data_IF_575599584984
#
_entry.id   IF_575599584984
#
_cell.length_a   1.000
_cell.length_b   1.000
_cell.length_c   1.000
_cell.angle_alpha   90.00
_cell.angle_beta   90.00
_cell.angle_gamma   90.00
#
_symmetry.space_group_name_H-M   'P 1'
#
loop_
_entity.id
_entity.type
_entity.pdbx_description
1 polymer ?
#
# COMPACT_ATOMS: atom_id res chain seq x y z
N UNK A 1 -6.47 5.10 -1.40
CA UNK A 1 -7.23 6.04 -1.53
C UNK A 1 -7.76 6.96 -0.77
N UNK A 2 -7.87 8.30 -0.93
CA UNK A 2 -8.32 9.33 0.06
C UNK A 2 -9.58 9.19 0.40
N UNK A 3 -9.84 9.14 1.59
CA UNK A 3 -11.51 9.13 2.42
C UNK A 3 -12.14 10.08 2.03
N UNK A 4 -11.47 11.03 1.77
CA UNK A 4 -12.37 12.11 1.30
C UNK A 4 -13.29 11.94 0.08
N UNK A 5 -12.38 11.55 -1.18
CA UNK A 5 -12.78 11.42 -2.33
C UNK A 5 -13.13 9.62 -3.06
N UNK A 6 -13.23 9.38 -1.80
CA UNK A 6 -13.16 7.56 -1.40
C UNK A 6 -14.58 7.48 -2.63
N UNK A 7 -15.83 7.82 -2.50
CA UNK A 7 -17.14 7.14 -3.37
C UNK A 7 -16.45 7.78 -4.88
N UNK A 8 -15.99 8.89 -5.64
CA UNK A 8 -15.64 9.10 -6.57
C UNK A 8 -14.58 7.98 -7.29
N UNK A 9 -13.55 8.29 -6.54
CA UNK A 9 -12.12 7.00 -6.53
C UNK A 9 -12.64 5.57 -7.05
N UNK A 10 -13.96 5.21 -6.17
CA UNK A 10 -13.71 3.59 -6.52
C UNK A 10 -14.49 3.37 -7.53
N UNK A 11 -15.40 4.44 -8.32
CA UNK A 11 -15.87 4.11 -9.84
C UNK A 11 -15.10 4.05 -10.67
N UNK A 12 -13.64 4.82 -10.90
CA UNK A 12 -12.61 3.73 -11.58
C UNK A 12 -12.25 3.23 -11.80
N UNK A 13 -12.15 2.57 -10.08
CA UNK A 13 -11.61 0.47 -10.31
C UNK A 13 -12.56 -0.34 -10.40
N UNK A 14 -14.39 0.17 -10.76
CA UNK A 14 -15.14 -0.74 -10.82
C UNK A 14 -15.00 -1.15 -12.12
N UNK A 15 -14.00 -0.88 -13.24
CA UNK A 15 -14.00 -1.10 -14.81
C UNK A 15 -12.96 -2.53 -14.56
N UNK A 16 -12.64 -2.98 -13.25
CA UNK A 16 -11.88 -4.06 -12.97
C UNK A 16 -12.37 -4.88 -12.53
N UNK A 17 -14.13 -5.27 -12.28
CA UNK A 17 -14.63 -5.77 -11.54
C UNK A 17 -14.61 -5.92 -10.52
N UNK A 18 -13.93 -4.90 -9.53
CA UNK A 18 -13.66 -5.08 -8.34
C UNK A 18 -14.69 -3.85 -7.78
N UNK A 19 -15.20 -4.37 -6.50
CA UNK A 19 -15.94 -3.47 -5.95
C UNK A 19 -16.52 -3.85 -4.40
N UNK A 20 -16.64 -2.58 -3.62
CA UNK A 20 -16.84 -2.69 -2.19
C UNK A 20 -18.42 -2.95 -1.74
N UNK A 21 -19.24 -3.69 -1.20
CA UNK A 21 -20.66 -3.89 -1.00
C UNK A 21 -21.11 -2.47 -0.61
N UNK A 22 -22.09 -2.01 -0.69
CA UNK A 22 -22.74 -0.63 -0.02
C UNK A 22 -22.62 -0.71 1.46
N UNK A 23 -23.03 -2.36 2.53
CA UNK A 23 -22.81 -1.97 3.77
C UNK A 23 -21.30 -1.93 3.91
N UNK A 24 -20.55 -2.77 2.94
CA UNK A 24 -18.85 -2.26 3.38
C UNK A 24 -18.65 -0.76 3.27
N UNK A 25 -18.89 0.16 2.25
CA UNK A 25 -18.71 1.17 1.98
C UNK A 25 -19.13 2.32 3.09
N UNK A 26 -20.02 1.83 3.50
CA UNK A 26 -21.32 3.03 4.36
C UNK A 26 -20.18 2.44 6.20
N UNK A 27 -19.96 1.16 6.27
CA UNK A 27 -19.16 0.94 7.33
C UNK A 27 -17.96 1.55 7.25
N UNK A 28 -17.11 1.18 5.85
CA UNK A 28 -15.87 2.05 6.25
C UNK A 28 -15.68 3.38 6.15
N UNK A 29 -16.39 4.06 6.01
CA UNK A 29 -16.77 5.43 5.87
C UNK A 29 -16.98 6.18 7.49
N UNK A 30 -17.45 5.46 8.41
CA UNK A 30 -18.33 5.86 9.60
C UNK A 30 -16.59 5.74 10.57
N UNK A 31 -16.14 4.23 10.10
CA UNK A 31 -15.11 3.82 11.36
C UNK A 31 -13.54 4.62 10.51
N UNK A 32 -13.47 4.79 9.24
CA UNK A 32 -12.23 5.63 8.86
C UNK A 32 -12.76 7.50 9.42
N UNK A 33 -13.78 7.75 9.39
CA UNK A 33 -14.33 9.20 10.14
C UNK A 33 -14.00 9.08 11.55
N UNK A 34 -14.30 8.22 12.06
CA UNK A 34 -13.80 7.76 13.37
C UNK A 34 -12.25 7.61 13.66
N UNK A 35 -11.76 6.83 13.31
CA UNK A 35 -10.02 6.78 12.89
C UNK A 35 -9.66 8.18 13.15
N UNK A 36 -9.74 8.96 12.07
CA UNK A 36 -9.03 10.01 11.67
C UNK A 36 -9.70 10.73 12.83
N UNK A 37 -10.58 11.52 13.51
CA UNK A 37 -11.33 12.50 14.73
C UNK A 37 -10.52 12.03 15.96
N UNK A 38 -10.45 10.45 16.29
CA UNK A 38 -9.77 9.56 17.77
C UNK A 38 -8.24 9.80 17.61
N UNK A 39 -7.84 10.19 16.74
CA UNK A 39 -6.04 10.08 16.32
C UNK A 39 -5.29 11.57 15.95
N UNK A 40 -5.90 12.25 15.27
CA UNK A 40 -6.24 13.72 14.79
C UNK A 40 -5.36 13.64 13.53
N UNK A 41 -5.85 13.10 13.06
CA UNK A 41 -4.61 12.19 11.63
C UNK A 41 -5.54 13.77 10.42
N UNK A 42 -4.37 14.28 10.08
CA UNK A 42 -4.69 15.09 8.98
C UNK A 42 -4.99 14.53 7.67
N UNK A 43 -4.31 13.11 7.01
CA UNK A 43 -4.75 12.61 6.14
C UNK A 43 -4.84 10.98 6.36
N UNK A 44 -6.27 10.29 5.94
CA UNK A 44 -6.16 8.57 6.12
C UNK A 44 -6.08 8.30 4.53
N UNK A 45 -6.17 7.49 4.44
CA UNK A 45 -5.91 6.69 3.16
C UNK A 45 -6.55 5.20 3.77
N UNK A 46 -7.81 4.65 2.84
CA UNK A 46 -8.06 3.29 2.54
C UNK A 46 -7.01 2.61 1.56
N UNK A 47 -6.22 1.58 2.31
CA UNK A 47 -5.05 1.36 1.50
C UNK A 47 -5.88 -0.01 0.34
N UNK A 48 -7.11 -0.57 1.18
CA UNK A 48 -7.74 -2.13 0.39
C UNK A 48 -7.89 -3.20 1.40
N UNK A 49 -8.58 -3.90 0.66
CA UNK A 49 -9.02 -5.07 1.43
C UNK A 49 -8.89 -6.40 1.26
N UNK A 50 -8.06 -7.43 2.23
CA UNK A 50 -7.66 -8.43 2.32
C UNK A 50 -9.04 -9.27 2.69
N UNK A 51 -8.93 -10.68 1.32
CA UNK A 51 -9.75 -11.49 1.54
C UNK A 51 -9.26 -12.63 2.02
N UNK A 52 -10.25 -13.21 3.54
CA UNK A 52 -10.02 -14.55 4.25
C UNK A 52 -10.85 -15.64 3.74
N UNK A 53 -10.43 -16.59 4.22
CA UNK A 53 -11.62 -17.99 4.17
C UNK A 53 -12.71 -17.99 5.19
N UNK A 54 -12.46 -16.71 6.54
CA UNK A 54 -14.15 -16.97 7.42
C UNK A 54 -13.91 -15.22 7.23
N UNK A 55 -13.06 -14.39 7.72
CA UNK A 55 -13.25 -13.17 7.46
C UNK A 55 -12.34 -12.24 6.85
N UNK A 56 -13.00 -11.01 6.47
CA UNK A 56 -12.00 -10.08 5.09
C UNK A 56 -11.27 -8.73 6.24
N UNK A 57 -10.00 -8.38 5.87
CA UNK A 57 -8.94 -7.23 6.70
C UNK A 57 -9.36 -6.19 6.17
N UNK A 58 -9.23 -4.97 6.59
CA UNK A 58 -9.71 -4.24 6.21
C UNK A 58 -8.63 -3.23 6.33
N UNK A 59 -7.58 -2.94 5.80
CA UNK A 59 -6.38 -1.57 5.89
C UNK A 59 -6.55 -0.64 5.67
N UNK A 60 -6.14 0.28 6.27
CA UNK A 60 -5.97 1.88 5.97
C UNK A 60 -4.61 2.35 6.61
N UNK A 61 -4.04 3.38 6.38
CA UNK A 61 -2.90 3.91 6.63
C UNK A 61 -3.07 5.71 6.71
N UNK A 62 -2.37 6.33 7.70
CA UNK A 62 -1.96 7.51 7.25
C UNK A 62 -0.68 7.78 7.09
N UNK A 63 -0.19 8.87 6.66
CA UNK A 63 1.09 10.06 6.41
C UNK A 63 1.34 10.54 6.98
N UNK A 64 2.44 10.06 8.02
CA UNK A 64 2.79 11.37 9.20
C UNK A 64 4.35 12.27 8.41
N UNK A 65 3.79 13.41 8.71
CA UNK A 65 5.29 14.48 8.03
C UNK A 65 5.77 14.81 9.12
N UNK A 66 5.36 14.37 10.66
CA UNK A 66 6.57 14.99 11.22
C UNK A 66 7.31 13.94 11.92
N UNK A 67 7.77 12.69 11.58
CA UNK A 67 8.33 11.44 11.68
C UNK A 67 8.90 10.82 10.31
N UNK A 68 9.99 11.59 9.71
CA UNK A 68 10.47 11.43 8.82
C UNK A 68 11.99 10.43 8.38
N UNK A 69 11.87 9.59 8.00
CA UNK A 69 12.61 8.28 7.65
C UNK A 69 13.01 8.83 5.92
N UNK A 70 14.83 8.89 5.92
CA UNK A 70 15.28 9.25 4.54
C UNK A 70 14.67 10.08 3.54
N UNK A 71 13.42 10.98 4.02
CA UNK A 71 12.51 12.02 3.83
C UNK A 71 11.87 11.90 3.06
N UNK A 72 11.20 10.51 3.48
CA UNK A 72 9.66 10.44 2.97
C UNK A 72 8.88 10.44 4.20
N UNK A 73 7.84 10.63 4.15
CA UNK A 73 6.90 10.68 5.23
C UNK A 73 6.36 8.64 5.81
N UNK A 74 6.18 8.68 6.85
CA UNK A 74 6.40 7.61 7.23
C UNK A 74 4.87 7.10 7.45
N UNK A 75 4.27 5.76 6.80
CA UNK A 75 3.24 5.45 6.82
C UNK A 75 2.58 4.53 8.09
N UNK A 76 1.50 5.00 8.91
CA UNK A 76 1.32 4.47 9.88
C UNK A 76 0.02 3.62 9.23
N UNK A 77 0.23 2.16 9.21
CA UNK A 77 -1.20 0.92 8.94
C UNK A 77 -1.97 1.18 10.48
N UNK A 78 -3.35 0.71 9.72
CA UNK A 78 -3.98 0.42 10.29
C UNK A 78 -5.03 -0.85 9.60
N UNK A 79 -5.32 -1.33 10.82
CA UNK A 79 -6.71 -2.74 10.23
C UNK A 79 -7.69 -2.59 11.12
N UNK A 80 -8.47 -3.12 10.52
CA UNK A 80 -9.76 -3.66 10.61
C UNK A 80 -10.32 -5.52 10.71
N UNK A 81 -10.94 -6.03 11.24
CA UNK A 81 -11.98 -6.86 10.86
C UNK A 81 -13.44 -6.79 10.21
N UNK A 82 -13.71 -7.84 9.02
CA UNK A 82 -15.37 -7.23 8.60
C UNK A 82 -15.91 -7.89 9.79
N UNK A 83 -16.02 -8.08 11.40
CA UNK A 83 -16.66 -8.08 12.06
C UNK A 83 -17.15 -6.98 12.79
N UNK A 84 -16.10 -5.96 12.85
CA UNK A 84 -16.45 -4.56 13.68
C UNK A 84 -16.47 -3.46 13.39
N UNK A 85 -15.53 -3.46 11.88
CA UNK A 85 -15.03 -2.54 11.15
C UNK A 85 -14.17 -1.54 12.22
N UNK A 86 -13.87 -1.92 13.74
CA UNK A 86 -12.81 -0.99 14.72
C UNK A 86 -11.43 -1.20 14.02
N UNK A 87 -10.84 -0.13 13.75
CA UNK A 87 -9.41 -0.26 13.06
C UNK A 87 -8.25 -0.21 14.29
N UNK A 88 -7.31 -0.77 14.42
CA UNK A 88 -6.04 -0.96 15.10
C UNK A 88 -5.30 -0.85 14.73
N UNK A 89 -3.97 -0.12 15.22
CA UNK A 89 -2.80 -0.06 14.73
C UNK A 89 -2.14 -1.07 14.65
N UNK A 90 -1.70 -1.58 13.42
CA UNK A 90 -0.96 -2.63 12.68
C UNK A 90 0.58 -3.16 13.25
N UNK A 91 1.02 -3.91 13.71
CA UNK A 91 2.43 -4.24 14.46
C UNK A 91 3.22 -4.02 13.29
N UNK A 92 4.66 -3.57 13.23
CA UNK A 92 5.49 -3.69 12.31
C UNK A 92 6.01 -4.92 11.72
N UNK A 93 6.65 -4.86 10.52
CA UNK A 93 6.75 -6.53 9.97
C UNK A 93 7.75 -6.87 10.29
N UNK A 94 7.69 -8.60 10.90
CA UNK A 94 8.89 -8.83 11.60
C UNK A 94 9.92 -9.76 10.39
N UNK A 95 10.86 -8.51 10.20
CA UNK A 95 11.62 -9.13 9.38
C UNK A 95 12.95 -10.57 8.95
N UNK A 96 12.61 -10.93 10.23
CA UNK A 96 13.18 -12.48 10.71
C UNK A 96 12.49 -13.35 10.02
N UNK A 97 11.18 -13.23 10.07
CA UNK A 97 10.38 -14.26 9.01
C UNK A 97 10.05 -14.07 7.90
N UNK A 98 10.66 -13.19 7.36
CA UNK A 98 10.16 -12.75 5.82
C UNK A 98 10.15 -13.47 4.92
N UNK A 99 11.16 -14.46 4.91
CA UNK A 99 11.69 -15.50 4.27
C UNK A 99 10.35 -16.80 3.84
N UNK A 100 10.15 -16.98 5.39
CA UNK A 100 9.12 -17.97 5.83
C UNK A 100 7.42 -17.10 5.33
N UNK A 101 7.39 -16.35 5.15
CA UNK A 101 6.39 -15.94 5.39
C UNK A 101 6.22 -15.46 3.69
N UNK A 102 7.45 -15.42 2.96
CA UNK A 102 7.34 -15.49 1.40
C UNK A 102 6.89 -16.48 0.82
N UNK A 103 7.49 -17.89 1.25
CA UNK A 103 7.16 -19.07 1.08
C UNK A 103 5.85 -19.65 1.09
N UNK A 104 4.90 -19.21 2.31
CA UNK A 104 3.61 -19.26 2.45
C UNK A 104 2.38 -18.84 1.60
N UNK A 105 2.19 -19.89 0.40
CA UNK A 105 1.49 -19.68 -0.59
C UNK A 105 -0.10 -19.93 0.13
N UNK A 106 -1.04 -19.56 1.37
CA UNK A 106 -1.90 -19.80 2.04
C UNK A 106 -2.87 -19.06 1.94
N UNK A 107 -4.39 -19.26 2.01
CA UNK A 107 -5.19 -18.20 2.15
C UNK A 107 -5.05 -17.49 3.32
N UNK A 108 -5.39 -16.30 3.64
CA UNK A 108 -6.08 -15.96 5.31
C UNK A 108 -7.40 -16.59 5.53
N UNK A 109 -6.97 -16.36 6.91
CA UNK A 109 -8.25 -17.08 7.63
C UNK A 109 -9.47 -16.21 8.15
N UNK A 110 -8.69 -15.03 8.59
CA UNK A 110 -9.75 -13.68 9.39
C UNK A 110 -9.55 -13.96 10.81
N UNK A 111 -8.89 -14.41 11.19
CA UNK A 111 -8.76 -14.95 12.72
C UNK A 111 -7.24 -14.60 12.86
N UNK A 112 -6.86 -12.88 13.54
CA UNK A 112 -5.68 -12.45 14.02
C UNK A 112 -4.75 -13.27 14.94
N UNK A 113 -4.99 -13.62 15.75
CA UNK A 113 -4.75 -14.61 16.93
C UNK A 113 -4.25 -15.46 15.98
N UNK A 114 -4.91 -16.39 15.03
CA UNK A 114 -4.36 -17.48 14.66
C UNK A 114 -3.00 -18.08 14.50
N UNK A 115 -1.90 -19.12 15.17
CA UNK A 115 -0.65 -19.44 15.14
C UNK A 115 -0.43 -19.78 13.76
N UNK A 116 0.65 -18.99 13.18
CA UNK A 116 0.93 -19.39 11.72
C UNK A 116 1.98 -20.15 11.99
N UNK A 117 2.97 -20.07 12.60
CA UNK A 117 4.68 -20.43 12.50
C UNK A 117 4.20 -20.53 14.53
N UNK A 118 4.77 -21.69 14.52
CA UNK A 118 5.13 -22.36 16.33
C UNK A 118 6.60 -22.27 16.45
N UNK A 119 7.01 -20.79 16.15
CA UNK A 119 8.39 -19.99 16.34
C UNK A 119 8.19 -18.96 17.41
N UNK A 120 8.30 -18.86 18.39
CA UNK A 120 8.87 -17.53 19.61
C UNK A 120 9.27 -16.43 18.67
N UNK A 121 8.60 -15.21 19.02
CA UNK A 121 8.77 -13.51 17.92
C UNK A 121 10.09 -13.16 18.95
N UNK A 122 10.08 -13.52 20.17
CA UNK A 122 11.13 -12.88 20.85
C UNK A 122 11.24 -14.59 22.07
N UNK A 123 12.78 -14.09 22.61
CA UNK A 123 12.68 -14.91 24.17
C UNK A 123 12.08 -14.79 25.13
N UNK A 124 11.13 -15.30 25.85
CA UNK A 124 10.59 -14.79 27.28
C UNK A 124 11.52 -13.91 27.78
N UNK A 125 10.97 -12.74 28.10
CA UNK A 125 11.59 -11.65 29.15
C UNK A 125 10.97 -11.87 30.24
N UNK A 126 11.84 -12.48 31.45
CA UNK A 126 11.81 -12.77 31.95
C UNK A 126 12.26 -11.32 33.08
N UNK A 127 11.14 -10.83 33.76
CA UNK A 127 11.11 -9.63 34.19
C UNK A 127 11.27 -9.48 35.55
N UNK A 128 10.76 -10.49 36.66
CA UNK A 128 10.79 -10.93 37.66
C UNK A 128 10.91 -12.34 38.47
N UNK A 129 10.96 -13.23 38.80
CA UNK A 129 10.81 -14.54 38.81
C UNK A 129 9.71 -14.65 38.94
N UNK A 130 8.80 -14.08 39.53
CA UNK A 130 7.20 -14.42 39.21
C UNK A 130 6.19 -14.26 38.04
N UNK A 131 6.57 -13.27 37.26
CA UNK A 131 6.58 -12.73 35.64
C UNK A 131 7.01 -13.18 34.60
N UNK A 132 6.61 -14.29 34.21
CA UNK A 132 7.39 -14.69 33.04
C UNK A 132 6.30 -14.58 31.88
N UNK A 133 6.60 -13.63 30.82
CA UNK A 133 5.72 -13.42 29.92
C UNK A 133 5.94 -14.08 28.54
N UNK A 134 5.10 -15.23 28.73
CA UNK A 134 5.22 -15.76 27.70
C UNK A 134 5.45 -15.26 26.03
N UNK A 135 6.65 -15.86 25.26
CA UNK A 135 6.79 -15.61 24.09
C UNK A 135 5.58 -15.81 23.15
N UNK A 136 5.24 -14.25 22.97
CA UNK A 136 3.86 -14.38 21.50
C UNK A 136 4.53 -14.99 20.21
N UNK A 137 3.93 -16.31 20.21
CA UNK A 137 4.10 -16.64 18.60
C UNK A 137 3.72 -15.94 17.44
N UNK A 138 4.42 -16.32 16.60
CA UNK A 138 3.94 -15.92 15.13
C UNK A 138 2.31 -15.86 14.50
N UNK A 139 1.51 -14.83 14.31
CA UNK A 139 0.26 -15.16 14.36
C UNK A 139 0.01 -14.68 13.07
N UNK A 140 -1.33 -14.72 12.95
CA UNK A 140 -1.85 -14.74 11.17
C UNK A 140 -1.58 -12.73 11.06
N UNK A 141 -1.60 -11.74 12.25
CA UNK A 141 -1.87 -10.74 12.27
C UNK A 141 0.27 -10.18 11.69
N UNK A 142 0.80 -11.14 11.95
CA UNK A 142 1.85 -10.88 11.79
C UNK A 142 2.38 -10.88 10.18
N UNK A 143 1.81 -11.97 9.83
CA UNK A 143 2.14 -12.12 8.43
C UNK A 143 1.36 -11.18 7.90
N UNK A 144 0.04 -10.57 8.23
CA UNK A 144 -0.74 -9.27 7.25
C UNK A 144 -0.01 -8.50 7.54
N UNK A 145 0.49 -7.56 8.22
CA UNK A 145 1.58 -6.53 8.51
C UNK A 145 2.63 -6.74 7.31
N UNK A 146 3.30 -8.10 7.27
CA UNK A 146 4.48 -8.59 6.37
C UNK A 146 4.13 -8.21 4.98
N UNK A 147 2.65 -9.09 4.46
CA UNK A 147 2.11 -8.92 3.15
C UNK A 147 1.66 -7.46 2.87
N UNK A 148 1.30 -6.61 3.74
CA UNK A 148 0.64 -5.20 3.48
C UNK A 148 2.04 -4.08 3.34
N UNK A 149 3.26 -4.86 3.91
CA UNK A 149 3.97 -4.33 3.75
C UNK A 149 4.75 -4.12 2.85
N UNK A 150 4.91 -5.79 1.90
CA UNK A 150 5.53 -5.95 1.05
C UNK A 150 4.83 -5.57 0.15
N UNK A 151 3.53 -5.33 -0.43
CA UNK A 151 2.56 -4.49 -1.37
C UNK A 151 2.57 -3.38 -1.53
N UNK A 152 2.94 -2.47 -0.19
CA UNK A 152 3.30 -1.18 -0.50
C UNK A 152 4.60 -1.03 -1.00
N UNK A 153 5.09 -1.62 -0.21
CA UNK A 153 6.60 -1.43 -1.13
C UNK A 153 7.12 -1.92 -2.13
N UNK A 154 6.13 -2.75 -2.96
CA UNK A 154 6.51 -3.47 -4.59
C UNK A 154 5.19 -2.47 -5.76
N UNK A 155 4.22 -2.49 -4.80
CA UNK A 155 3.09 -1.70 -5.85
C UNK A 155 2.53 -0.33 -5.77
N UNK A 156 2.88 0.42 -4.68
CA UNK A 156 2.50 1.49 -4.19
C UNK A 156 3.13 2.21 -5.48
N UNK A 157 2.36 2.63 -6.13
CA UNK A 157 2.27 3.48 -7.58
C UNK A 157 1.51 5.11 -7.79
N UNK A 158 1.87 6.35 -8.35
CA UNK A 158 1.98 7.52 -8.25
C UNK A 158 1.93 7.85 -9.82
N UNK A 159 1.23 8.78 -10.22
CA UNK A 159 1.30 9.18 -11.59
C UNK A 159 3.07 10.11 -11.08
N UNK A 160 3.71 10.03 -12.42
CA UNK A 160 4.92 10.81 -12.56
C UNK A 160 4.57 13.05 -12.26
N UNK A 161 5.34 13.59 -11.38
CA UNK A 161 4.92 14.70 -11.18
C UNK A 161 3.85 14.80 -10.19
N UNK A 162 3.41 14.16 -9.60
CA UNK A 162 2.59 14.33 -8.41
C UNK A 162 3.11 14.49 -7.11
N UNK A 163 4.64 14.06 -6.77
CA UNK A 163 5.34 14.36 -6.15
C UNK A 163 6.36 15.30 -5.90
N UNK A 164 6.73 16.07 -4.72
CA UNK A 164 7.96 16.78 -5.73
C UNK A 164 8.90 17.05 -4.56
N UNK A 165 10.00 16.84 -4.45
CA UNK A 165 10.89 16.43 -3.46
C UNK A 165 11.50 18.01 -3.34
N UNK A 166 11.55 18.49 -1.73
CA UNK A 166 12.12 20.08 -1.73
C UNK A 166 13.72 20.42 -1.21
N UNK A 167 13.99 21.10 -1.43
CA UNK A 167 15.75 21.52 -0.72
C UNK A 167 16.25 20.73 0.61
N UNK A 168 14.57 20.92 1.47
CA UNK A 168 14.81 20.56 2.58
C UNK A 168 14.90 18.60 2.73
N UNK A 169 15.00 18.37 1.42
CA UNK A 169 15.12 17.19 1.16
C UNK A 169 14.04 15.77 1.86
N UNK A 170 12.72 16.73 1.26
CA UNK A 170 11.73 16.19 1.80
C UNK A 170 10.61 15.94 0.57
N UNK A 171 9.94 14.80 0.73
CA UNK A 171 8.97 14.40 -0.30
C UNK A 171 7.57 14.55 0.17
N UNK A 172 7.05 15.70 -0.85
CA UNK A 172 5.46 16.83 -0.30
C UNK A 172 5.06 16.39 -1.62
N UNK A 173 3.18 16.48 -1.27
CA UNK A 173 2.36 16.24 -2.68
C UNK A 173 2.43 17.62 -3.47
N UNK A 174 2.60 17.66 -4.46
CA UNK A 174 3.55 18.27 -5.71
C UNK A 174 1.33 19.06 -5.63
N UNK A 175 0.96 20.30 -4.94
CA UNK A 175 -0.09 20.87 -5.51
C UNK A 175 -0.34 21.88 -6.70
N UNK A 176 0.49 21.31 -7.60
CA UNK A 176 0.80 22.39 -8.75
C UNK A 176 0.39 20.95 -9.78
N UNK A 177 0.55 20.01 -9.54
CA UNK A 177 -0.13 18.81 -10.42
C UNK A 177 -1.20 18.78 -10.85
N UNK A 178 -1.90 19.01 -12.02
CA UNK A 178 -3.06 19.46 -12.88
C UNK A 178 -3.52 18.00 -13.39
N UNK A 179 -2.47 16.97 -13.60
CA UNK A 179 -2.92 15.49 -13.88
C UNK A 179 -1.83 15.39 -15.39
N UNK A 180 -1.63 14.07 -15.48
CA UNK A 180 -1.11 13.83 -16.68
C UNK A 180 -2.01 14.20 -17.90
N UNK A 181 -1.57 14.42 -19.20
CA UNK A 181 -2.33 14.12 -20.33
C UNK A 181 -2.12 12.87 -21.05
N UNK A 182 -2.48 12.26 -22.46
CA UNK A 182 -2.00 10.98 -22.82
C UNK A 182 -1.11 10.13 -22.17
N UNK A 183 -0.03 11.21 -21.84
CA UNK A 183 1.21 10.19 -21.61
C UNK A 183 0.60 9.35 -20.35
N UNK A 184 -0.16 9.67 -19.61
CA UNK A 184 -0.51 8.50 -18.26
C UNK A 184 -1.02 7.29 -19.15
N UNK A 185 -1.27 6.87 -20.36
CA UNK A 185 -1.39 5.53 -20.96
C UNK A 185 0.19 4.85 -20.82
N UNK A 186 1.23 5.81 -21.04
CA UNK A 186 2.83 5.07 -20.89
C UNK A 186 2.95 4.49 -19.48
N UNK A 187 4.02 2.99 -19.49
CA UNK A 187 3.94 2.91 -17.80
C UNK A 187 5.34 3.94 -17.55
N UNK A 188 5.74 4.66 -18.63
CA UNK A 188 7.35 5.49 -17.85
C UNK A 188 6.79 6.41 -16.83
N UNK A 189 5.47 7.49 -17.48
CA UNK A 189 4.82 8.17 -16.99
C UNK A 189 3.97 7.77 -15.06
N UNK A 190 4.53 6.77 -15.01
CA UNK A 190 3.93 6.19 -13.60
C UNK A 190 5.05 5.96 -12.93
N UNK A 191 5.06 6.01 -11.23
CA UNK A 191 6.64 5.90 -10.33
C UNK A 191 6.04 4.91 -9.49
N UNK A 192 7.11 4.56 -8.38
CA UNK A 192 6.37 3.94 -7.28
C UNK A 192 6.94 5.17 -5.97
N UNK A 193 5.51 4.74 -5.30
CA UNK A 193 5.73 5.87 -4.29
C UNK A 193 6.51 5.31 -2.76
N UNK A 194 7.95 4.86 -2.81
CA UNK A 194 8.61 4.37 -1.52
C UNK A 194 9.87 4.93 -1.65
N UNK A 195 10.60 4.70 -0.20
CA UNK A 195 12.07 5.05 -0.93
C UNK A 195 12.72 4.43 -1.85
N UNK A 196 13.95 5.36 -2.65
CA UNK A 196 14.09 5.14 -3.92
C UNK A 196 15.18 3.95 -3.66
N UNK A 197 15.01 3.13 -4.28
CA UNK A 197 15.52 2.38 -4.56
C UNK A 197 16.59 1.60 -5.48
N UNK A 198 16.50 2.32 -6.83
CA UNK A 198 17.56 2.44 -7.94
C UNK A 198 18.70 3.62 -7.98
N UNK A 199 20.06 2.26 -8.13
CA UNK A 199 20.95 3.20 -8.17
C UNK A 199 21.16 4.61 -8.70
N UNK A 200 20.78 4.84 -9.91
CA UNK A 200 21.02 6.15 -10.58
C UNK A 200 20.00 6.98 -9.73
N UNK A 201 18.84 6.86 -9.35
CA UNK A 201 18.11 7.66 -8.66
C UNK A 201 18.74 8.34 -7.30
N UNK A 202 19.20 6.75 -6.43
CA UNK A 202 19.50 7.11 -5.02
C UNK A 202 20.86 8.55 -5.57
N UNK A 203 21.66 8.22 -6.29
CA UNK A 203 22.88 8.89 -6.60
C UNK A 203 22.16 10.78 -6.74
N UNK A 204 21.20 10.37 -8.02
CA UNK A 204 20.64 11.93 -7.99
C UNK A 204 20.13 12.68 -6.64
N UNK A 205 19.34 11.78 -5.74
CA UNK A 205 19.65 11.97 -4.67
C UNK A 205 20.57 12.94 -3.65
N UNK A 206 21.51 11.99 -3.87
CA UNK A 206 22.93 12.33 -3.09
C UNK A 206 23.30 13.65 -3.79
N UNK A 207 23.08 13.84 -4.92
CA UNK A 207 23.83 15.13 -5.99
C UNK A 207 23.15 16.23 -5.50
N UNK A 208 21.97 16.29 -4.97
CA UNK A 208 20.25 17.05 -4.67
C UNK A 208 19.88 17.51 -5.94
N UNK A 209 20.75 16.52 -7.11
CA UNK A 209 19.44 17.39 -8.23
C UNK A 209 18.58 16.47 -8.68
N UNK A 210 17.80 15.76 -7.43
CA UNK A 210 16.56 15.59 -7.32
C UNK A 210 15.21 16.46 -6.99
N UNK A 211 15.53 17.45 -6.61
CA UNK A 211 14.62 19.00 -6.41
C UNK A 211 14.21 19.68 -7.44
N UNK A 212 14.78 19.35 -8.68
CA UNK A 212 14.62 19.90 -10.00
C UNK A 212 14.31 18.73 -10.62
N UNK A 213 13.61 17.23 -10.33
CA UNK A 213 13.34 16.28 -11.29
C UNK A 213 12.08 15.83 -11.15
N UNK A 214 11.16 16.12 -12.09
CA UNK A 214 9.93 15.86 -11.43
C UNK A 214 9.48 14.25 -11.48
N UNK A 215 10.63 13.40 -11.67
CA UNK A 215 10.42 12.04 -11.99
C UNK A 215 11.94 11.35 -11.21
N UNK A 216 12.12 12.05 -9.97
CA UNK A 216 13.30 11.61 -8.99
C UNK A 216 12.87 10.10 -8.35
N UNK A 217 11.37 9.90 -8.29
CA UNK A 217 11.26 8.29 -7.81
C UNK A 217 11.45 7.24 -8.81
N UNK A 218 11.49 6.21 -8.20
CA UNK A 218 11.84 4.56 -9.12
C UNK A 218 10.95 4.30 -9.80
N UNK A 219 11.18 4.44 -11.34
CA UNK A 219 10.01 4.12 -12.45
C UNK A 219 9.53 2.44 -12.72
N UNK A 220 8.27 2.46 -12.82
CA UNK A 220 7.98 1.35 -12.80
C UNK A 220 8.10 0.22 -14.04
N UNK A 221 8.71 0.68 -15.01
CA UNK A 221 9.30 0.18 -16.49
C UNK A 221 10.18 -0.73 -16.04
N UNK A 222 10.84 -0.25 -15.05
CA UNK A 222 12.32 -0.95 -14.50
C UNK A 222 11.85 -2.07 -13.93
N UNK A 223 10.64 -2.65 -13.12
CA UNK A 223 10.63 -3.76 -12.70
C UNK A 223 10.66 -4.48 -13.09
N UNK A 224 11.33 -5.98 -12.31
CA UNK A 224 11.39 -7.29 -12.79
C UNK A 224 10.55 -8.67 -11.79
N UNK A 225 9.59 -8.78 -12.97
CA UNK A 225 10.02 -9.67 -14.13
C UNK A 225 9.24 -8.42 -15.07
N UNK A 226 9.87 -8.65 -16.49
CA UNK A 226 9.17 -7.83 -17.30
C UNK A 226 7.53 -7.85 -17.65
N UNK A 227 6.88 -7.45 -17.78
CA UNK A 227 5.53 -7.69 -17.97
C UNK A 227 4.68 -7.70 -16.45
N UNK A 228 5.75 -7.35 -15.83
CA UNK A 228 4.73 -7.30 -14.07
C UNK A 228 3.12 -6.06 -14.05
N UNK A 229 3.64 -5.50 -14.77
CA UNK A 229 2.39 -4.41 -14.98
C UNK A 229 1.50 -4.04 -16.01
N UNK A 230 0.11 -4.09 -15.95
CA UNK A 230 -0.52 -4.17 -17.39
C UNK A 230 -1.33 -2.38 -17.13
N UNK A 231 -1.19 -2.04 -18.25
CA UNK A 231 -2.22 -1.04 -18.56
C UNK A 231 -3.16 -0.76 -19.01
N UNK A 232 -4.68 -0.45 -18.58
CA UNK A 232 -6.25 -0.84 -19.21
C UNK A 232 -6.41 0.74 -19.49
N UNK A 233 -6.61 1.33 -20.37
CA UNK A 233 -7.17 2.50 -20.73
C UNK A 233 -9.21 2.11 -20.50
N UNK A 234 -10.03 3.16 -20.08
CA UNK A 234 -11.31 3.08 -21.14
C UNK A 234 -11.76 3.55 -21.82
N UNK A 235 -12.83 3.00 -22.26
CA UNK A 235 -13.24 3.25 -23.24
C UNK A 235 -13.62 4.82 -24.48
N UNK A 236 -13.65 5.45 -23.16
CA UNK A 236 -13.58 7.26 -23.37
C UNK A 236 -11.97 7.77 -23.45
N UNK A 237 -11.08 6.93 -22.90
CA UNK A 237 -9.74 7.51 -22.72
C UNK A 237 -9.53 8.53 -21.70
N UNK A 238 -10.42 8.72 -21.13
CA UNK A 238 -10.16 9.43 -19.86
C UNK A 238 -9.27 9.45 -18.84
N UNK A 239 -9.36 7.86 -18.41
CA UNK A 239 -8.70 7.48 -17.06
C UNK A 239 -7.80 6.55 -17.52
N UNK A 240 -6.42 6.19 -16.90
CA UNK A 240 -5.73 5.12 -17.33
C UNK A 240 -5.41 4.51 -16.13
N UNK A 241 -5.84 3.02 -15.85
CA UNK A 241 -5.89 2.06 -14.91
C UNK A 241 -4.64 1.41 -15.03
N UNK A 242 -3.85 1.10 -13.93
CA UNK A 242 -3.06 0.44 -13.95
C UNK A 242 -3.18 -0.83 -13.09
N UNK A 243 -2.75 -2.08 -13.51
CA UNK A 243 -3.21 -3.58 -12.93
C UNK A 243 -1.96 -3.95 -12.23
N UNK A 244 -1.56 -4.72 -11.06
CA UNK A 244 -0.10 -5.47 -11.29
C UNK A 244 -0.95 -6.72 -11.21
N UNK A 245 0.15 -7.76 -12.22
CA UNK A 245 0.58 -8.70 -12.45
C UNK A 245 0.91 -9.43 -10.88
N UNK A 246 1.89 -9.69 -10.59
CA UNK A 246 2.90 -9.61 -9.62
C UNK A 246 1.94 -10.11 -8.29
N UNK A 247 1.03 -8.10 -7.94
CA UNK A 247 0.28 -8.67 -6.99
C UNK A 247 -1.30 -8.50 -7.66
N UNK A 248 -2.10 -10.01 -7.49
CA UNK A 248 -3.30 -9.61 -8.16
C UNK A 248 -3.76 -9.06 -7.01
N UNK A 249 -5.53 -8.67 -7.98
CA UNK A 249 -5.71 -7.61 -6.37
C UNK A 249 -5.30 -5.68 -6.90
N UNK A 250 -3.79 -5.48 -7.07
CA UNK A 250 -3.84 -4.28 -6.70
C UNK A 250 -3.89 -3.55 -8.06
N UNK A 251 -4.13 -2.33 -7.64
CA UNK A 251 -5.14 -1.57 -8.76
C UNK A 251 -5.02 -0.02 -8.43
N UNK A 252 -4.24 0.60 -9.59
CA UNK A 252 -3.90 2.41 -9.69
C UNK A 252 -5.14 2.90 -10.56
N UNK A 253 -5.24 4.01 -10.18
CA UNK A 253 -6.27 4.68 -11.18
C UNK A 253 -5.74 5.95 -11.14
N UNK A 254 -5.41 6.73 -12.50
CA UNK A 254 -5.34 7.96 -12.53
C UNK A 254 -6.41 8.62 -13.74
N UNK A 255 -6.88 10.02 -13.53
CA UNK A 255 -7.51 10.69 -14.47
C UNK A 255 -7.06 11.34 -15.05
N UNK A 256 -7.01 11.68 -16.38
CA UNK A 256 -6.55 12.56 -17.21
C UNK A 256 -7.26 14.13 -17.22
N UNK A 257 -6.08 15.24 -17.14
CA UNK A 257 -6.41 16.31 -16.89
C UNK A 257 -7.07 16.92 -15.49
N UNK A 258 -6.88 15.99 -14.50
CA UNK A 258 -7.00 16.41 -13.27
C UNK A 258 -5.93 16.03 -12.27
N UNK A 259 -5.98 16.35 -11.02
CA UNK A 259 -5.33 15.84 -10.31
C UNK A 259 -5.50 14.34 -9.23
N UNK A 260 -6.70 13.73 -10.08
CA UNK A 260 -7.33 12.55 -9.13
C UNK A 260 -6.44 11.28 -9.83
N UNK A 261 -5.89 10.87 -8.81
CA UNK A 261 -5.45 9.38 -8.67
C UNK A 261 -5.44 8.95 -7.44
N UNK A 262 -5.13 7.06 -7.41
CA UNK A 262 -5.54 6.99 -6.45
C UNK A 262 -5.18 5.41 -6.72
N UNK A 263 -5.19 4.65 -5.40
CA UNK A 263 -4.82 2.88 -5.69
C UNK A 263 -5.34 2.54 -4.46
N UNK A 264 -5.97 0.89 -4.62
CA UNK A 264 -6.53 0.30 -4.08
C UNK A 264 -6.38 -1.59 -3.93
N UNK A 265 -5.77 -1.85 -3.05
CA UNK A 265 -5.94 -3.25 -2.88
C UNK A 265 -7.00 -4.02 -2.51
N UNK A 266 -7.75 -4.89 -3.40
CA UNK A 266 -8.48 -5.76 -3.29
C UNK A 266 -8.00 -7.16 -3.75
N UNK A 267 -7.45 -8.57 -2.63
CA UNK A 267 -7.35 -9.39 -3.09
C UNK A 267 -6.79 -10.20 -2.11
N UNK A 268 -6.61 -11.69 -2.31
CA UNK A 268 -6.52 -12.85 -1.17
C UNK A 268 -4.59 -12.69 -0.08
N UNK A 269 -3.91 -11.46 -0.95
CA UNK A 269 -2.64 -11.31 -0.21
C UNK A 269 -1.13 -12.17 -0.83
N UNK A 270 -1.67 -13.32 -1.97
CA UNK A 270 -0.88 -13.66 -2.38
C UNK A 270 -0.15 -13.15 -3.77
N UNK A 271 1.27 -13.79 -3.42
CA UNK A 271 2.36 -13.24 -4.64
C UNK A 271 2.17 -14.37 -5.87
N UNK A 272 2.09 -13.68 -6.60
CA UNK A 272 2.08 -14.86 -8.10
C UNK A 272 3.64 -15.04 -8.48
N UNK A 273 4.25 -15.75 -7.93
CA UNK A 273 5.67 -15.92 -8.57
C UNK A 273 5.91 -16.86 -9.66
N UNK A 274 4.86 -17.39 -9.80
CA UNK A 274 4.87 -18.14 -11.12
C UNK A 274 5.13 -17.29 -12.33
N UNK A 275 5.03 -15.70 -12.27
CA UNK A 275 4.37 -15.04 -13.28
C UNK A 275 6.09 -15.01 -14.51
N UNK A 276 7.04 -14.78 -14.28
CA UNK A 276 7.87 -14.64 -14.92
C UNK A 276 7.63 -16.19 -15.53
N UNK A 277 7.73 -17.23 -15.79
CA UNK A 277 6.84 -18.80 -16.40
C UNK A 277 5.62 -18.20 -17.45
N UNK A 278 4.58 -17.29 -16.90
CA UNK A 278 3.41 -16.60 -17.39
C UNK A 278 3.49 -15.92 -18.81
N UNK A 279 4.70 -15.21 -18.62
CA UNK A 279 4.83 -14.06 -19.96
C UNK A 279 6.10 -13.89 -20.90
#
# INVERSE_FOLDING_TARGET
METESFDSSLKYINLNGVTLNIDERLNLKLSLAQLSSELKLEQVFFWGKIIGTVKDYYIAYSLDYAHKTHGFPTKHFYWASSSNFIFATLPAPLEKFASAFNELNVYFTGEHDRIVIEQPVSAPVVIDEDLVIPSKMVTELNRLSHVVYSIENNCAVVPRGSFKFTPLKETVKNEAFKGLTKDAFSLTSWQHFRVVSQPEKVSLMQRDEAVYNNGFLDDIQADYPKGCWSLVKDCTESVANIRSNLWPGYYAFHRLHTPLYGSLYIGQGIRNNDLPFMV
#
